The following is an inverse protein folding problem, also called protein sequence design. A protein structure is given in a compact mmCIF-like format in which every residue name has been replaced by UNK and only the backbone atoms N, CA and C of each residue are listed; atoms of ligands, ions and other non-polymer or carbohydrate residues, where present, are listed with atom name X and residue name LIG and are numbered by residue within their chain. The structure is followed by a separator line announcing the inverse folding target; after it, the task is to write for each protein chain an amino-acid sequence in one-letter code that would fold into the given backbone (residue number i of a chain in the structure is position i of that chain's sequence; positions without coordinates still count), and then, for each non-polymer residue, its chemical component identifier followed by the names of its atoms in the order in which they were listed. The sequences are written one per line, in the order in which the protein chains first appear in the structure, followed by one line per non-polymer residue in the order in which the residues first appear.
data_IF_466856355073
#
_entry.id   IF_466856355073
#
_cell.length_a   1.000
_cell.length_b   1.000
_cell.length_c   1.000
_cell.angle_alpha   90.00
_cell.angle_beta   90.00
_cell.angle_gamma   90.00
#
_symmetry.space_group_name_H-M   'P 1'
#
loop_
_entity.id
_entity.type
_entity.pdbx_description
1 polymer ?
#
# COMPACT_ATOMS: atom_id res chain seq x y z
N UNK A 1 0.94 17.29 17.53
CA UNK A 1 1.91 16.78 16.72
C UNK A 1 2.95 16.65 17.29
N UNK A 2 3.47 17.77 17.79
CA UNK A 2 5.15 18.06 18.15
C UNK A 2 5.44 16.55 19.47
N UNK A 3 4.45 16.46 19.86
CA UNK A 3 4.57 15.99 21.57
C UNK A 3 4.93 13.94 21.27
N UNK A 4 4.73 14.11 20.34
CA UNK A 4 4.74 12.12 19.60
C UNK A 4 6.49 12.38 19.61
N UNK A 5 6.86 12.95 19.58
CA UNK A 5 8.90 13.36 19.30
C UNK A 5 9.31 13.51 20.41
N UNK A 6 9.24 12.16 21.87
CA UNK A 6 10.05 12.47 22.77
C UNK A 6 11.34 12.22 22.94
N UNK A 7 11.36 11.43 22.26
CA UNK A 7 12.82 10.94 21.74
C UNK A 7 13.99 12.56 20.93
N UNK A 8 14.93 13.42 22.00
CA UNK A 8 15.42 14.08 20.69
C UNK A 8 16.31 13.31 20.21
N UNK A 9 16.72 14.08 18.77
CA UNK A 9 16.91 13.71 17.86
C UNK A 9 18.51 12.83 18.01
N UNK A 10 19.09 11.68 17.24
CA UNK A 10 20.40 11.40 18.02
C UNK A 10 21.76 11.97 17.27
N UNK A 11 21.41 13.21 16.94
CA UNK A 11 22.28 14.21 16.07
C UNK A 11 21.75 15.67 16.21
N UNK A 12 23.29 16.59 16.21
CA UNK A 12 22.32 17.80 16.14
C UNK A 12 22.00 17.94 14.90
N UNK A 13 20.96 18.84 14.39
CA UNK A 13 20.05 19.34 13.20
C UNK A 13 19.17 17.89 12.48
N UNK A 14 19.26 17.21 13.41
CA UNK A 14 18.25 15.99 12.63
C UNK A 14 16.51 16.52 13.43
N UNK A 15 15.59 16.27 12.39
CA UNK A 15 14.02 16.80 12.92
C UNK A 15 13.31 15.14 12.93
N UNK A 16 12.70 14.85 13.46
CA UNK A 16 12.09 13.68 13.87
C UNK A 16 10.39 14.22 13.13
N UNK A 17 9.85 13.45 12.15
CA UNK A 17 8.49 13.71 11.82
C UNK A 17 7.59 12.73 11.86
N UNK A 18 6.15 12.25 12.50
CA UNK A 18 5.40 11.32 12.05
C UNK A 18 4.85 11.30 11.08
N UNK A 19 5.11 10.17 10.00
CA UNK A 19 4.38 9.65 8.90
C UNK A 19 3.57 8.66 8.67
N UNK A 20 2.91 8.11 7.72
CA UNK A 20 2.38 7.05 7.14
C UNK A 20 3.51 6.68 6.32
N UNK A 21 3.76 4.93 6.03
CA UNK A 21 4.71 4.36 5.61
C UNK A 21 3.28 4.01 4.57
N UNK A 22 3.60 3.99 3.26
CA UNK A 22 2.81 3.80 1.92
C UNK A 22 2.38 2.46 2.58
N UNK A 23 0.93 2.00 1.82
CA UNK A 23 0.40 0.90 2.03
C UNK A 23 1.46 -0.46 1.99
N UNK A 24 1.10 -1.13 2.94
CA UNK A 24 1.00 -2.66 2.24
C UNK A 24 0.11 -3.51 2.97
N UNK A 25 -0.61 -3.91 1.66
CA UNK A 25 -2.32 -4.26 1.78
C UNK A 25 -3.10 -3.46 1.48
N UNK A 26 -4.18 -3.86 2.10
CA UNK A 26 -5.23 -3.01 1.71
C UNK A 26 -5.47 -1.33 2.49
N UNK A 27 -6.71 -0.85 1.98
CA UNK A 27 -6.62 0.53 1.87
C UNK A 27 -6.74 1.33 3.03
N UNK A 28 -6.80 0.94 4.54
CA UNK A 28 -7.03 0.94 5.75
C UNK A 28 -5.56 1.06 6.71
N UNK A 29 -4.72 0.86 5.87
CA UNK A 29 -3.97 0.43 7.13
C UNK A 29 -2.25 1.01 6.43
N UNK A 30 -2.02 2.07 6.70
CA UNK A 30 -0.99 3.31 6.91
C UNK A 30 -0.43 2.97 8.36
N UNK A 31 1.01 2.34 8.77
CA UNK A 31 1.25 1.90 9.67
C UNK A 31 2.27 3.89 9.97
N UNK A 32 1.65 4.34 11.34
CA UNK A 32 2.50 4.94 11.49
C UNK A 32 4.05 5.02 11.86
N UNK A 33 4.88 5.64 11.38
CA UNK A 33 5.97 5.47 11.55
C UNK A 33 6.79 6.83 12.22
N UNK A 34 7.90 6.82 12.69
CA UNK A 34 8.82 8.07 13.09
C UNK A 34 10.01 8.40 11.99
N UNK A 35 9.96 9.22 11.32
CA UNK A 35 10.96 9.38 10.19
C UNK A 35 12.00 10.76 10.24
N UNK A 36 13.54 9.90 10.62
CA UNK A 36 14.29 11.30 11.02
C UNK A 36 14.96 11.57 9.73
N UNK A 37 14.83 13.04 9.72
CA UNK A 37 15.77 13.90 8.15
C UNK A 37 16.56 14.80 9.72
N UNK A 38 17.90 14.66 8.65
CA UNK A 38 18.70 15.76 8.45
C UNK A 38 18.63 16.62 7.02
N UNK A 39 19.50 18.00 7.09
CA UNK A 39 19.44 18.43 5.91
C UNK A 39 18.55 17.91 4.94
N UNK A 40 17.24 17.64 4.97
CA UNK A 40 16.62 17.24 3.96
C UNK A 40 16.49 16.12 3.58
N UNK A 41 17.18 14.89 4.84
CA UNK A 41 17.11 13.50 3.85
C UNK A 41 16.63 12.95 4.74
N UNK A 42 16.13 12.17 4.60
CA UNK A 42 15.78 10.80 5.09
C UNK A 42 17.20 10.13 6.01
N UNK A 43 17.75 10.04 7.27
CA UNK A 43 18.35 9.10 7.61
C UNK A 43 17.74 7.79 8.51
N UNK A 44 16.75 7.80 8.77
CA UNK A 44 16.16 6.55 9.64
C UNK A 44 14.61 6.71 9.65
N UNK A 45 14.07 5.82 9.79
CA UNK A 45 12.84 5.43 9.52
C UNK A 45 12.49 4.20 11.24
N UNK A 46 11.58 4.27 11.75
CA UNK A 46 11.39 3.62 13.01
C UNK A 46 9.87 3.74 13.23
N UNK A 47 9.49 2.38 14.25
CA UNK A 47 8.12 2.47 14.63
C UNK A 47 7.50 4.00 15.75
N UNK A 48 6.30 4.24 15.53
CA UNK A 48 5.62 4.75 16.32
C UNK A 48 5.63 4.44 17.68
N UNK A 49 6.00 4.68 18.80
CA UNK A 49 4.94 4.33 20.17
C UNK A 49 4.34 4.64 20.35
N UNK A 50 2.83 4.30 20.67
CA UNK A 50 1.76 4.66 21.68
C UNK A 50 1.52 4.97 22.40
N UNK A 51 2.05 4.29 23.37
CA UNK A 51 1.83 4.15 25.00
C UNK A 51 3.23 5.59 25.24
N UNK A 52 3.67 6.27 24.72
CA UNK A 52 4.34 7.27 24.87
C UNK A 52 3.36 8.75 24.87
N UNK A 53 2.06 8.66 24.51
CA UNK A 53 1.04 9.35 24.52
C UNK A 53 0.28 9.17 25.17
N UNK A 54 -0.18 7.90 25.02
CA UNK A 54 -1.50 7.19 25.37
C UNK A 54 -1.66 6.08 26.75
N UNK A 55 -2.17 6.23 27.51
CA UNK A 55 -2.01 5.34 28.81
C UNK A 55 -2.72 3.73 28.10
N UNK A 56 -2.16 2.29 28.43
CA UNK A 56 -3.24 0.92 28.01
C UNK A 56 -4.60 1.43 28.00
N UNK A 57 -5.32 2.06 28.78
CA UNK A 57 -6.74 2.52 29.13
C UNK A 57 -7.58 2.96 28.27
N UNK A 58 -6.79 4.43 27.91
CA UNK A 58 -7.48 4.67 26.64
C UNK A 58 -7.17 3.98 25.39
N UNK A 59 -6.06 3.13 25.41
CA UNK A 59 -5.65 2.76 23.23
C UNK A 59 -6.27 1.41 23.43
N UNK A 60 -6.82 0.70 24.88
CA UNK A 60 -7.37 -0.40 24.83
C UNK A 60 -6.94 -1.48 24.11
N UNK A 61 -5.94 -2.08 24.19
CA UNK A 61 -5.34 -2.85 23.38
C UNK A 61 -6.15 -4.42 23.44
N UNK A 62 -6.17 -4.63 21.81
CA UNK A 62 -6.63 -6.00 22.12
C UNK A 62 -5.53 -7.01 22.36
N UNK A 63 -6.34 -8.17 23.17
CA UNK A 63 -5.81 -9.40 24.16
C UNK A 63 -5.92 -10.60 23.62
N UNK A 64 -5.35 -11.25 23.36
CA UNK A 64 -5.66 -12.91 22.98
C UNK A 64 -5.38 -13.33 24.46
N UNK A 65 -6.12 -14.38 25.13
CA UNK A 65 -6.25 -15.38 25.65
C UNK A 65 -6.30 -16.70 24.68
N UNK A 66 -5.08 -17.86 24.89
CA UNK A 66 -5.29 -19.07 24.58
C UNK A 66 -4.45 -20.06 25.19
N UNK A 67 -4.61 -21.33 25.05
CA UNK A 67 -4.25 -22.49 25.87
C UNK A 67 -3.50 -22.19 27.45
N UNK A 68 -3.92 -21.17 28.50
CA UNK A 68 -3.14 -20.62 29.41
C UNK A 68 -2.05 -19.50 29.50
N UNK A 69 -1.68 -18.59 28.14
CA UNK A 69 -1.17 -17.69 27.89
C UNK A 69 -2.20 -16.88 27.50
N UNK A 70 -1.30 -15.46 27.86
CA UNK A 70 -2.12 -13.91 27.31
C UNK A 70 -0.94 -13.66 26.67
N UNK A 71 -1.31 -12.89 25.70
CA UNK A 71 -0.68 -12.06 24.49
C UNK A 71 -0.83 -10.99 24.51
N UNK A 72 -0.52 -9.62 24.31
CA UNK A 72 -0.72 -8.14 24.38
C UNK A 72 -0.05 -7.66 23.37
N UNK A 73 -0.46 -6.90 22.08
CA UNK A 73 0.27 -6.27 21.25
C UNK A 73 1.16 -5.35 21.82
N UNK A 74 2.67 -5.21 20.95
CA UNK A 74 3.70 -4.29 21.26
C UNK A 74 3.33 -2.93 21.46
N UNK A 75 3.53 -1.60 22.36
CA UNK A 75 3.44 -0.59 22.80
C UNK A 75 4.02 0.02 21.20
N UNK A 76 4.87 -0.39 20.58
CA UNK A 76 4.64 0.26 19.15
C UNK A 76 4.70 0.11 18.35
N UNK A 77 3.96 0.41 16.82
CA UNK A 77 3.44 0.32 15.71
C UNK A 77 4.98 -0.94 15.16
N UNK A 78 4.09 -1.89 14.67
CA UNK A 78 5.35 -2.45 13.87
C UNK A 78 5.80 -2.26 12.21
N UNK A 79 6.43 -1.88 11.94
CA UNK A 79 7.38 -1.25 10.84
C UNK A 79 7.26 -1.99 9.91
N UNK A 80 6.43 -2.60 9.11
CA UNK A 80 7.71 -3.70 8.05
C UNK A 80 9.04 -3.76 7.78
N UNK A 81 9.57 -4.96 7.35
CA UNK A 81 10.97 -4.81 6.78
C UNK A 81 11.22 -4.13 5.97
N UNK A 82 10.35 -4.12 4.82
CA UNK A 82 11.09 -3.24 3.63
C UNK A 82 10.95 -1.83 3.74
N UNK A 83 10.45 -1.58 4.88
CA UNK A 83 10.77 0.18 5.29
C UNK A 83 11.66 0.75 5.07
N UNK A 84 13.26 -0.18 5.28
CA UNK A 84 14.54 0.14 5.36
C UNK A 84 14.37 -0.04 3.55
N UNK A 85 13.68 -0.77 2.63
CA UNK A 85 14.17 -0.12 1.20
C UNK A 85 13.80 1.12 0.58
N UNK A 86 12.49 1.16 1.21
CA UNK A 86 11.89 2.86 0.83
C UNK A 86 12.73 3.96 1.19
N UNK A 87 13.86 4.43 2.32
CA UNK A 87 14.94 5.25 2.09
C UNK A 87 15.67 4.99 0.83
N UNK A 88 15.95 3.71 0.59
CA UNK A 88 17.02 3.48 -0.85
C UNK A 88 16.31 3.76 -1.65
N UNK A 89 14.69 3.14 -1.66
CA UNK A 89 14.12 3.86 -2.65
C UNK A 89 13.83 5.08 -3.56
N UNK A 90 13.50 6.17 -2.43
CA UNK A 90 13.32 7.76 -2.53
C UNK A 90 14.60 8.39 -2.82
N UNK A 91 16.29 7.61 -2.78
CA UNK A 91 17.30 8.04 -2.94
C UNK A 91 17.78 7.36 -4.44
N UNK A 92 17.26 6.61 -5.14
CA UNK A 92 17.72 5.71 -5.77
C UNK A 92 18.14 6.81 -7.24
N UNK A 93 19.25 6.38 -7.77
CA UNK A 93 19.52 7.20 -8.62
C UNK A 93 18.59 6.63 -10.26
N UNK A 94 18.07 5.72 -9.94
CA UNK A 94 17.25 5.37 -11.26
C UNK A 94 15.87 5.93 -10.58
N UNK A 95 15.19 6.34 -9.70
CA UNK A 95 13.94 6.81 -9.76
C UNK A 95 13.79 8.12 -10.72
N UNK A 96 12.59 7.96 -11.08
CA UNK A 96 12.17 9.02 -11.96
C UNK A 96 11.64 10.33 -10.96
N UNK A 97 12.40 11.61 -11.13
CA UNK A 97 12.43 13.13 -10.40
C UNK A 97 11.37 14.25 -10.89
N UNK A 98 11.06 13.84 -12.36
CA UNK A 98 10.50 14.62 -13.27
C UNK A 98 9.77 14.42 -14.34
N UNK A 99 8.73 14.83 -14.50
CA UNK A 99 7.80 14.42 -15.62
C UNK A 99 8.79 14.87 -17.23
N UNK A 100 8.13 13.31 -17.48
CA UNK A 100 9.30 12.58 -18.80
C UNK A 100 8.37 12.12 -20.13
N UNK A 101 8.49 12.53 -21.32
CA UNK A 101 7.97 12.66 -22.44
C UNK A 101 8.52 11.87 -23.05
N UNK A 102 8.17 10.83 -24.06
CA UNK A 102 8.95 10.17 -25.26
C UNK A 102 9.11 10.65 -25.96
N UNK A 103 10.58 10.87 -26.58
CA UNK A 103 11.23 12.16 -27.77
C UNK A 103 10.13 11.79 -29.16
N UNK A 104 9.60 10.83 -29.47
CA UNK A 104 8.92 10.29 -30.70
C UNK A 104 7.41 10.43 -30.40
N UNK A 105 7.18 10.68 -29.34
CA UNK A 105 5.25 10.81 -28.83
C UNK A 105 5.09 12.69 -29.24
N UNK A 106 4.60 12.97 -30.16
CA UNK A 106 3.42 13.84 -30.11
C UNK A 106 1.87 13.85 -29.60
N UNK A 107 1.80 15.12 -28.42
CA UNK A 107 0.16 14.98 -28.08
C UNK A 107 -0.51 15.30 -29.03
N UNK A 108 -0.08 16.23 -30.01
CA UNK A 108 -1.12 16.30 -31.06
C UNK A 108 -1.42 16.05 -32.34
N UNK A 109 -0.21 14.83 -31.96
CA UNK A 109 -0.86 13.76 -33.31
C UNK A 109 -2.18 13.31 -33.09
N UNK A 110 -2.46 12.27 -34.37
CA UNK A 110 -3.64 11.66 -34.26
C UNK A 110 -3.50 10.54 -33.43
N UNK A 111 -4.73 9.92 -33.04
CA UNK A 111 -5.00 8.61 -32.64
C UNK A 111 -4.37 7.52 -33.35
N UNK A 112 -3.36 6.76 -33.41
CA UNK A 112 -2.94 5.79 -34.15
C UNK A 112 -2.33 5.93 -34.78
N UNK A 113 -1.66 7.09 -34.89
CA UNK A 113 -0.64 7.94 -35.70
C UNK A 113 0.89 7.33 -35.69
N UNK A 114 1.46 7.06 -36.44
CA UNK A 114 3.21 6.54 -36.49
C UNK A 114 4.10 7.58 -37.25
N UNK A 115 5.32 7.39 -37.43
CA UNK A 115 6.51 8.13 -37.52
C UNK A 115 6.66 10.29 -37.05
N UNK A 116 6.85 10.84 -37.86
CA UNK A 116 7.45 12.31 -37.54
C UNK A 116 6.02 12.79 -37.10
N UNK A 117 5.96 13.53 -36.10
CA UNK A 117 4.34 14.46 -35.33
C UNK A 117 3.18 13.01 -35.34
N UNK A 118 3.65 11.74 -34.69
CA UNK A 118 2.46 11.19 -34.16
C UNK A 118 2.62 10.74 -32.91
N UNK A 119 1.60 9.78 -32.96
CA UNK A 119 1.90 9.22 -31.15
C UNK A 119 2.62 8.48 -30.66
N UNK A 120 2.83 7.17 -32.13
CA UNK A 120 3.86 6.57 -32.23
C UNK A 120 3.38 5.36 -31.25
N UNK A 121 2.56 4.53 -30.37
CA UNK A 121 2.03 3.76 -29.65
C UNK A 121 2.98 2.52 -29.76
N UNK A 122 3.18 1.97 -30.52
CA UNK A 122 4.07 1.07 -31.02
C UNK A 122 5.26 0.90 -30.59
N UNK A 123 5.76 1.99 -30.45
CA UNK A 123 7.38 2.32 -29.60
C UNK A 123 6.77 2.13 -28.38
N UNK A 124 6.30 2.16 -27.55
CA UNK A 124 5.99 2.14 -26.29
C UNK A 124 6.95 0.91 -25.32
N UNK A 125 7.85 1.42 -24.92
CA UNK A 125 8.82 0.15 -24.04
C UNK A 125 10.15 0.63 -24.97
N UNK A 126 10.23 1.15 -25.87
CA UNK A 126 11.78 1.36 -26.68
C UNK A 126 12.25 2.22 -26.92
N UNK A 127 10.94 3.61 -26.84
CA UNK A 127 11.50 4.73 -27.13
C UNK A 127 12.38 5.53 -25.52
N UNK A 128 13.22 6.37 -26.14
CA UNK A 128 13.53 7.25 -25.28
C UNK A 128 12.85 8.10 -24.58
N UNK A 129 13.37 8.96 -23.56
CA UNK A 129 12.22 9.97 -22.78
C UNK A 129 13.27 11.06 -22.76
N UNK A 130 12.59 11.97 -22.92
CA UNK A 130 12.80 13.87 -22.17
C UNK A 130 12.23 13.67 -21.40
N UNK A 131 13.29 15.46 -20.42
CA UNK A 131 12.29 15.93 -19.53
C UNK A 131 11.90 16.90 -20.19
N UNK A 132 10.48 16.71 -19.54
CA UNK A 132 9.62 18.29 -19.29
C UNK A 132 9.07 19.13 -18.26
N UNK A 133 8.90 19.95 -18.50
CA UNK A 133 8.54 20.99 -17.02
C UNK A 133 7.45 20.39 -16.50
N UNK A 134 6.61 20.57 -15.39
CA UNK A 134 5.46 20.10 -14.89
C UNK A 134 4.23 20.90 -15.66
N UNK A 135 4.40 22.19 -16.46
CA UNK A 135 3.78 23.39 -16.66
C UNK A 135 3.13 22.40 -18.19
N UNK A 136 4.54 22.17 -18.86
CA UNK A 136 4.26 21.56 -20.24
C UNK A 136 3.51 19.81 -19.52
N UNK A 137 3.68 19.69 -18.99
CA UNK A 137 3.00 17.87 -18.66
C UNK A 137 1.58 18.59 -18.03
N UNK A 138 1.08 19.49 -17.41
CA UNK A 138 -0.17 19.33 -17.49
C UNK A 138 -0.81 20.15 -18.06
N UNK A 139 -0.48 20.98 -19.54
CA UNK A 139 -1.04 21.34 -20.37
C UNK A 139 -1.56 20.01 -20.96
N UNK A 140 -0.61 19.54 -21.37
CA UNK A 140 -0.80 17.76 -21.86
C UNK A 140 -2.05 16.76 -21.90
N UNK A 141 -1.61 16.85 -20.55
CA UNK A 141 -2.89 16.26 -19.48
C UNK A 141 -4.39 16.94 -19.95
N UNK A 142 -4.20 17.90 -19.25
CA UNK A 142 -5.34 18.71 -19.43
C UNK A 142 -5.92 19.14 -21.25
N UNK A 143 -5.21 19.11 -22.00
CA UNK A 143 -5.57 19.42 -23.35
C UNK A 143 -5.94 17.51 -23.76
N UNK A 144 -5.69 16.77 -23.53
CA UNK A 144 -6.07 15.50 -23.54
C UNK A 144 -7.28 15.18 -22.94
N UNK A 145 -7.63 15.69 -21.84
CA UNK A 145 -8.85 14.99 -20.98
C UNK A 145 -9.63 15.75 -21.82
N UNK A 146 -9.22 16.86 -21.75
CA UNK A 146 -10.63 17.99 -22.65
C UNK A 146 -10.77 17.49 -24.07
N UNK A 147 -10.52 17.20 -24.82
CA UNK A 147 -10.37 16.37 -26.08
C UNK A 147 -10.63 15.28 -26.17
N UNK A 148 -11.06 14.60 -25.14
CA UNK A 148 -11.80 13.26 -24.57
C UNK A 148 -13.07 13.63 -24.69
N UNK A 149 -13.00 14.43 -23.59
CA UNK A 149 -14.57 14.63 -23.15
C UNK A 149 -15.46 15.44 -24.23
N UNK A 150 -14.47 15.89 -25.17
CA UNK A 150 -15.63 16.80 -26.00
C UNK A 150 -15.85 15.99 -27.30
N UNK A 151 -14.67 15.35 -27.55
CA UNK A 151 -15.35 14.75 -28.83
C UNK A 151 -16.16 13.24 -28.22
N UNK A 152 -15.48 12.59 -27.34
CA UNK A 152 -16.07 11.50 -27.24
C UNK A 152 -17.26 11.32 -25.73
N UNK A 153 -17.06 12.17 -25.32
CA UNK A 153 -18.12 12.53 -24.09
C UNK A 153 -16.83 11.87 -22.38
N UNK A 154 -17.59 12.22 -21.63
CA UNK A 154 -16.62 12.33 -20.48
C UNK A 154 -16.39 10.63 -20.24
N UNK A 155 -17.43 9.42 -20.51
CA UNK A 155 -17.34 8.27 -20.15
C UNK A 155 -16.29 7.58 -20.79
N UNK A 156 -15.53 8.46 -22.11
CA UNK A 156 -14.49 7.63 -22.54
C UNK A 156 -13.50 7.77 -22.05
N UNK A 157 -13.74 8.68 -20.41
CA UNK A 157 -12.82 8.08 -19.49
C UNK A 157 -12.53 7.38 -18.96
N UNK A 158 -11.66 6.37 -19.09
CA UNK A 158 -11.36 4.98 -17.71
C UNK A 158 -10.57 5.46 -16.73
N UNK A 159 -11.28 5.34 -15.58
CA UNK A 159 -10.78 5.51 -14.33
C UNK A 159 -10.54 3.86 -13.58
N UNK A 160 -9.33 3.68 -13.65
CA UNK A 160 -9.03 2.25 -13.27
C UNK A 160 -8.30 2.34 -11.65
N UNK A 161 -8.87 3.26 -10.51
CA UNK A 161 -8.99 3.69 -9.47
C UNK A 161 -8.59 2.69 -8.06
N UNK A 162 -8.98 1.61 -8.59
CA UNK A 162 -9.08 0.72 -7.66
C UNK A 162 -7.78 -0.08 -6.93
N UNK A 163 -6.78 0.49 -6.60
CA UNK A 163 -5.55 -0.34 -6.29
C UNK A 163 -5.09 0.55 -4.99
N UNK A 164 -3.95 -0.44 -4.78
CA UNK A 164 -3.36 -0.60 -3.76
C UNK A 164 -2.14 0.46 -3.55
N UNK A 165 -1.65 1.07 -2.47
CA UNK A 165 -0.20 1.51 -2.31
C UNK A 165 -0.67 3.11 -2.06
N UNK A 166 -1.50 3.56 -2.16
CA UNK A 166 -2.10 4.79 -1.23
C UNK A 166 -1.71 5.27 -0.48
N UNK A 167 -1.50 6.73 -0.28
CA UNK A 167 -1.31 7.33 0.37
C UNK A 167 -2.37 8.44 0.63
N UNK A 168 -3.42 7.92 1.14
CA UNK A 168 -4.76 8.64 1.45
C UNK A 168 -5.04 9.02 0.57
N UNK A 169 -5.39 10.69 0.92
CA UNK A 169 -6.17 11.51 0.37
C UNK A 169 -5.40 12.29 -1.44
N UNK A 170 -4.37 12.91 -1.10
CA UNK A 170 -3.27 13.18 -2.57
C UNK A 170 -3.25 12.60 -3.47
N UNK A 171 -2.86 10.96 -3.31
CA UNK A 171 -2.84 10.05 -4.32
C UNK A 171 -3.11 8.97 -4.05
N UNK A 172 -4.36 9.18 -3.90
CA UNK A 172 -5.41 7.75 -3.16
C UNK A 172 -6.43 7.76 -4.34
N UNK A 173 -6.25 6.35 -4.79
CA UNK A 173 -7.27 6.37 -6.42
C UNK A 173 -8.08 6.54 -6.41
N UNK A 174 -8.86 6.64 -5.25
CA UNK A 174 -10.15 7.16 -4.46
C UNK A 174 -9.82 8.29 -4.32
N UNK A 175 -9.34 9.24 -4.33
CA UNK A 175 -9.08 10.59 -3.84
C UNK A 175 -9.73 11.73 -4.91
N UNK A 176 -7.98 12.20 -5.28
CA UNK A 176 -8.18 13.59 -5.97
C UNK A 176 -8.40 12.96 -7.40
N UNK A 177 -8.01 11.69 -7.83
CA UNK A 177 -8.27 11.53 -9.34
C UNK A 177 -9.82 11.29 -9.58
N UNK A 178 -10.21 10.44 -8.50
CA UNK A 178 -12.19 10.60 -8.52
C UNK A 178 -12.66 12.26 -8.56
N UNK A 179 -12.27 13.12 -7.93
CA UNK A 179 -12.75 14.20 -7.77
C UNK A 179 -12.76 14.88 -9.07
N UNK A 180 -11.44 15.29 -9.37
CA UNK A 180 -10.64 15.39 -10.96
C UNK A 180 -12.21 15.54 -12.01
N UNK A 181 -11.93 13.63 -12.00
CA UNK A 181 -12.87 13.35 -12.91
C UNK A 181 -14.48 13.63 -13.11
N UNK A 182 -14.88 13.75 -11.53
CA UNK A 182 -16.42 14.27 -11.49
C UNK A 182 -16.28 15.47 -11.65
N UNK A 183 -15.24 16.58 -11.45
CA UNK A 183 -15.38 17.79 -11.88
C UNK A 183 -15.54 18.10 -13.37
N UNK A 184 -14.70 16.91 -13.63
CA UNK A 184 -15.16 17.13 -15.81
C UNK A 184 -16.29 16.55 -15.99
N UNK A 185 -17.39 16.48 -15.21
CA UNK A 185 -18.45 15.96 -15.81
C UNK A 185 -18.27 14.06 -15.80
N UNK A 186 -17.66 13.51 -14.92
CA UNK A 186 -17.66 12.17 -15.10
C UNK A 186 -16.76 10.94 -15.58
N UNK A 187 -16.65 9.90 -15.36
CA UNK A 187 -16.02 9.22 -16.34
C UNK A 187 -16.56 7.69 -16.04
N UNK A 188 -15.93 6.55 -16.78
CA UNK A 188 -16.05 4.95 -16.23
C UNK A 188 -15.17 4.41 -15.67
N UNK A 189 -15.57 4.06 -14.21
CA UNK A 189 -15.42 3.40 -13.53
C UNK A 189 -14.95 2.12 -13.68
N UNK A 190 -13.74 1.44 -13.33
CA UNK A 190 -13.55 0.23 -13.45
C UNK A 190 -13.83 -0.35 -11.46
N UNK A 191 -15.01 -1.09 -11.70
CA UNK A 191 -15.45 -1.48 -10.55
C UNK A 191 -14.39 -3.07 -9.98
N UNK A 192 -13.39 -2.93 -9.49
CA UNK A 192 -13.17 -3.94 -8.83
C UNK A 192 -11.80 -4.62 -9.93
N UNK A 193 -11.34 -5.14 -9.06
CA UNK A 193 -10.12 -6.00 -10.11
C UNK A 193 -10.25 -7.48 -10.90
N UNK A 194 -10.32 -8.00 -11.99
CA UNK A 194 -10.74 -8.87 -12.09
C UNK A 194 -9.95 -10.28 -11.70
N UNK A 195 -8.56 -9.97 -11.52
CA UNK A 195 -7.43 -11.00 -11.42
C UNK A 195 -7.10 -11.32 -9.92
N UNK A 196 -7.22 -9.99 -8.65
CA UNK A 196 -6.89 -10.47 -7.79
C UNK A 196 -8.13 -10.46 -6.74
N UNK A 197 -8.98 -9.10 -6.30
CA UNK A 197 -9.72 -9.28 -5.15
C UNK A 197 -11.31 -10.56 -5.82
N UNK A 198 -11.34 -10.07 -7.09
CA UNK A 198 -12.11 -10.86 -7.86
C UNK A 198 -12.37 -12.16 -7.40
N UNK A 199 -11.22 -12.90 -8.27
CA UNK A 199 -10.66 -14.13 -8.37
C UNK A 199 -10.63 -14.74 -6.31
N UNK A 200 -10.21 -13.90 -5.31
CA UNK A 200 -10.32 -14.48 -4.37
C UNK A 200 -11.75 -14.35 -3.83
N UNK A 201 -12.23 -13.13 -4.08
CA UNK A 201 -13.83 -12.89 -3.56
C UNK A 201 -14.81 -14.23 -4.05
N UNK A 202 -14.52 -14.72 -5.43
CA UNK A 202 -15.47 -15.97 -6.58
C UNK A 202 -14.61 -17.05 -5.50
N UNK A 203 -13.59 -17.31 -5.93
CA UNK A 203 -13.23 -18.56 -5.47
C UNK A 203 -13.86 -18.78 -3.79
N UNK A 204 -13.43 -17.44 -2.87
CA UNK A 204 -14.44 -18.10 -1.76
C UNK A 204 -15.66 -17.90 -1.18
N UNK A 205 -16.64 -17.33 -2.08
CA UNK A 205 -18.04 -17.74 -2.55
C UNK A 205 -18.39 -19.13 -2.59
N UNK A 206 -17.39 -19.55 -3.76
CA UNK A 206 -17.65 -21.16 -4.25
C UNK A 206 -17.14 -22.41 -3.03
N UNK A 207 -16.21 -21.87 -2.47
CA UNK A 207 -15.46 -23.01 -1.34
C UNK A 207 -16.03 -22.91 -0.67
N UNK A 208 -16.70 -21.20 0.57
CA UNK A 208 -16.68 -21.14 1.53
C UNK A 208 -18.48 -21.07 1.90
N UNK A 209 -18.94 -20.58 0.32
CA UNK A 209 -20.75 -19.82 0.40
C UNK A 209 -20.35 -18.45 0.72
N UNK A 210 -19.10 -18.05 1.20
CA UNK A 210 -19.41 -16.62 1.62
C UNK A 210 -18.13 -15.66 1.38
N UNK A 211 -18.13 -14.67 1.89
CA UNK A 211 -16.83 -13.59 1.11
C UNK A 211 -15.88 -13.63 1.89
N UNK A 212 -14.52 -13.52 2.03
CA UNK A 212 -13.52 -13.33 2.55
C UNK A 212 -13.52 -12.45 3.74
N UNK A 213 -14.00 -11.26 3.51
CA UNK A 213 -14.40 -10.15 4.45
C UNK A 213 -15.65 -10.53 5.39
N UNK A 214 -16.49 -11.20 5.29
CA UNK A 214 -17.60 -11.62 5.59
C UNK A 214 -16.94 -12.41 7.00
N UNK A 215 -16.04 -13.41 6.61
CA UNK A 215 -15.33 -14.37 7.52
C UNK A 215 -14.20 -13.32 8.27
N UNK A 216 -13.78 -12.35 7.80
CA UNK A 216 -13.40 -11.29 8.74
C UNK A 216 -14.15 -10.97 10.11
N UNK A 217 -15.10 -10.64 9.85
CA UNK A 217 -16.49 -9.95 11.52
C UNK A 217 -15.96 -10.83 12.56
N UNK A 218 -16.32 -10.30 13.72
CA UNK A 218 -15.75 -10.77 14.77
C UNK A 218 -16.76 -12.42 14.66
N UNK A 219 -17.88 -12.18 14.14
CA UNK A 219 -18.76 -13.50 14.48
C UNK A 219 -17.75 -15.16 14.30
N UNK A 220 -17.19 -14.53 12.95
CA UNK A 220 -16.58 -16.12 12.13
C UNK A 220 -15.39 -16.70 13.28
N UNK A 221 -14.85 -15.39 14.42
CA UNK A 221 -14.41 -16.39 15.21
C UNK A 221 -13.16 -16.92 15.21
N UNK A 222 -12.23 -17.04 13.66
CA UNK A 222 -11.39 -17.89 13.50
C UNK A 222 -9.91 -17.68 14.05
N UNK A 223 -9.87 -16.57 14.66
CA UNK A 223 -8.74 -16.47 15.32
C UNK A 223 -8.16 -16.71 16.49
N UNK A 224 -9.57 -16.90 17.24
CA UNK A 224 -9.56 -17.42 18.16
C UNK A 224 -10.25 -19.03 18.17
N UNK A 225 -10.69 -19.35 17.22
CA UNK A 225 -10.46 -21.09 17.23
C UNK A 225 -9.06 -21.31 17.09
N UNK A 226 -8.41 -21.10 15.31
CA UNK A 226 -6.93 -21.63 15.80
C UNK A 226 -5.90 -21.02 16.92
N UNK A 227 -6.21 -20.24 17.69
CA UNK A 227 -5.52 -20.23 18.97
C UNK A 227 -5.78 -21.18 19.87
N UNK A 228 -7.11 -21.50 19.67
CA UNK A 228 -7.46 -22.55 21.24
C UNK A 228 -7.02 -23.88 20.47
N UNK A 229 -7.63 -24.37 19.30
CA UNK A 229 -7.87 -25.46 18.63
C UNK A 229 -6.96 -26.24 17.71
N UNK A 230 -6.39 -25.43 17.10
CA UNK A 230 -5.48 -25.88 15.78
C UNK A 230 -4.06 -26.65 16.39
N UNK A 231 -3.49 -27.53 15.82
CA UNK A 231 -2.30 -28.19 15.95
C UNK A 231 -1.57 -28.34 14.99
N UNK A 232 -1.75 -27.88 13.76
CA UNK A 232 -1.13 -27.57 13.09
C UNK A 232 -1.60 -26.52 11.87
N UNK A 233 -0.80 -25.65 11.43
CA UNK A 233 -0.83 -24.54 10.06
C UNK A 233 0.00 -25.30 9.27
N UNK A 234 -0.33 -24.68 7.97
CA UNK A 234 -0.24 -25.07 6.84
C UNK A 234 0.02 -23.57 5.78
N UNK A 235 0.77 -22.86 5.70
CA UNK A 235 1.22 -21.82 4.79
C UNK A 235 1.76 -22.04 3.59
N UNK A 236 1.23 -22.04 2.43
CA UNK A 236 1.15 -21.90 0.81
C UNK A 236 1.84 -21.11 0.33
N UNK A 237 2.63 -20.64 -0.03
CA UNK A 237 2.71 -19.33 -1.01
C UNK A 237 2.54 -18.05 0.09
N UNK A 238 2.63 -18.12 1.19
CA UNK A 238 1.98 -16.88 2.02
C UNK A 238 3.30 -16.68 2.63
N UNK A 239 3.62 -15.22 2.71
CA UNK A 239 4.87 -14.79 3.35
C UNK A 239 4.09 -13.36 4.63
N UNK A 240 3.81 -14.16 5.61
CA UNK A 240 3.40 -12.40 6.44
C UNK A 240 4.09 -12.02 7.28
N UNK A 241 5.24 -11.85 6.95
CA UNK A 241 6.41 -10.91 7.30
C UNK A 241 7.33 -9.75 6.39
N UNK A 242 6.65 -10.20 5.11
CA UNK A 242 7.64 -9.35 4.25
C UNK A 242 6.14 -8.90 3.43
N UNK A 243 5.25 -9.32 3.44
CA UNK A 243 3.83 -9.18 2.56
C UNK A 243 2.83 -9.29 3.40
N UNK A 244 2.94 -8.62 4.79
CA UNK A 244 1.30 -8.93 5.77
C UNK A 244 0.26 -8.46 5.07
N UNK A 245 -1.35 -8.97 4.79
CA UNK A 245 -1.83 -8.50 4.33
C UNK A 245 -2.83 -8.49 5.25
N UNK A 246 -3.89 -7.54 5.53
CA UNK A 246 -4.92 -7.20 6.86
C UNK A 246 -5.14 -5.57 7.13
N UNK A 247 -6.06 -5.92 7.65
CA UNK A 247 -5.80 -4.44 8.44
C UNK A 247 -5.41 -4.21 9.44
N UNK A 248 -4.58 -3.11 10.45
CA UNK A 248 -4.11 -2.99 11.14
C UNK A 248 -3.03 -3.21 11.27
N UNK A 249 -1.76 -3.31 10.37
CA UNK A 249 -0.54 -3.43 9.63
C UNK A 249 0.12 -4.06 10.54
N UNK A 250 0.89 -5.50 10.03
CA UNK A 250 1.92 -6.22 10.75
C UNK A 250 1.38 -7.07 11.57
N UNK A 251 -0.09 -7.15 11.75
CA UNK A 251 -1.31 -8.35 12.72
C UNK A 251 -1.00 -9.83 12.10
N UNK A 252 -0.60 -9.67 10.74
CA UNK A 252 -0.33 -11.08 10.09
C UNK A 252 1.00 -11.73 11.13
N UNK A 253 2.10 -11.34 11.15
CA UNK A 253 3.28 -11.35 11.70
C UNK A 253 3.42 -11.67 13.44
N UNK A 254 2.34 -10.94 13.74
CA UNK A 254 2.09 -10.90 15.00
C UNK A 254 1.86 -12.18 15.80
N UNK A 255 0.49 -12.38 14.83
CA UNK A 255 -0.48 -13.77 15.15
C UNK A 255 0.68 -14.90 15.13
N UNK A 256 1.51 -14.76 14.12
CA UNK A 256 2.04 -15.93 13.59
C UNK A 256 3.16 -16.43 14.36
N UNK A 257 3.97 -15.37 15.22
CA UNK A 257 4.65 -15.07 16.12
C UNK A 257 3.89 -15.86 17.45
N UNK A 258 2.78 -15.33 18.13
CA UNK A 258 1.91 -16.13 18.93
C UNK A 258 1.34 -17.52 18.64
N UNK A 259 1.29 -17.70 17.62
CA UNK A 259 0.80 -19.10 17.42
C UNK A 259 2.12 -20.07 17.26
N UNK A 260 3.38 -19.45 16.99
CA UNK A 260 5.00 -19.88 17.74
C UNK A 260 4.96 -20.63 19.30
N UNK A 261 4.46 -19.34 19.96
CA UNK A 261 4.21 -19.15 21.36
C UNK A 261 3.79 -20.35 22.20
N UNK A 262 2.18 -20.43 21.37
CA UNK A 262 1.05 -21.41 21.59
C UNK A 262 1.08 -23.07 21.57
N UNK A 263 2.87 -23.05 20.95
CA UNK A 263 3.16 -24.58 20.21
C UNK A 263 2.39 -25.00 19.30
N UNK A 264 1.74 -24.31 18.70
CA UNK A 264 1.02 -24.39 17.57
C UNK A 264 2.05 -25.03 15.87
N UNK A 265 1.92 -26.20 15.51
CA UNK A 265 3.12 -26.55 14.26
C UNK A 265 3.14 -25.76 13.11
N UNK A 266 3.73 -25.19 12.61
CA UNK A 266 4.06 -24.36 11.51
C UNK A 266 4.52 -25.31 10.33
N UNK A 267 3.86 -25.35 9.26
CA UNK A 267 4.30 -25.89 7.66
C UNK A 267 4.29 -24.91 6.48
N UNK A 268 5.46 -24.07 6.29
CA UNK A 268 5.52 -23.37 4.81
C UNK A 268 6.39 -24.10 3.91
N UNK A 269 4.50 -23.55 2.89
CA UNK A 269 5.62 -24.12 1.30
C UNK A 269 5.83 -22.47 0.79
N UNK A 270 6.47 -22.93 0.61
CA UNK A 270 7.31 -21.33 -0.36
C UNK A 270 8.48 -21.45 -1.28
N UNK A 271 8.84 -20.08 -2.38
CA UNK A 271 9.76 -20.45 -3.31
C UNK A 271 10.82 -19.49 -2.87
N UNK A 272 11.08 -19.40 -1.76
CA UNK A 272 12.08 -19.52 -0.65
C UNK A 272 12.45 -19.38 0.67
N UNK A 273 13.32 -19.22 1.33
CA UNK A 273 13.49 -19.10 2.31
C UNK A 273 13.89 -17.82 3.04
N UNK A 274 12.47 -17.11 3.81
CA UNK A 274 12.79 -15.47 4.13
C UNK A 274 12.24 -15.69 5.37
N UNK A 275 12.14 -14.69 5.77
CA UNK A 275 12.07 -14.30 7.48
C UNK A 275 10.64 -15.25 7.88
N UNK A 276 9.95 -15.51 7.15
CA UNK A 276 8.34 -16.22 8.02
C UNK A 276 8.59 -17.51 8.13
N UNK A 277 9.80 -17.74 7.26
CA UNK A 277 9.83 -19.33 6.97
C UNK A 277 11.41 -19.98 7.46
N UNK A 278 11.95 -19.05 8.11
CA UNK A 278 13.58 -18.73 8.56
C UNK A 278 13.57 -19.85 10.00
#
# INVERSE_FOLDING_TARGET
MDELVKRPPNSAGEKTLVREMGWIGCPAGANACMVDVKDGRIVRIRPARYYERYSKEEVKPWVMNARGKTFEPSDKVLVPPYSLAYKKRVYSPARIRYPMKRVDWDPNGAPGSTGPGGRNAQNRGVSKYERISWDEALDIITGELLRVKEKYGPTAILNQADQHGENKVAHGPHGCARKLLLLLGGYTLQVRQPDSWEGWVWGAKHVWGCEPVGQQQPQANLLSDISKNAELLLFWGCDQETTPWGWGGQMPSRLTYWWTELGIRQIYVAPDCNYANA
#
